data_IF_151710697847
#
_entry.id   IF_151710697847
#
_cell.length_a   1.000
_cell.length_b   1.000
_cell.length_c   1.000
_cell.angle_alpha   90.00
_cell.angle_beta   90.00
_cell.angle_gamma   90.00
#
_symmetry.space_group_name_H-M   'P 1'
#
loop_
_entity.id
_entity.type
_entity.pdbx_description
1 polymer ?
#
# COMPACT_ATOMS: atom_id res chain seq x y z
N UNK A 1 8.72 -20.61 3.82
CA UNK A 1 8.40 -20.70 3.06
C UNK A 1 8.09 -18.94 2.95
N UNK A 2 8.12 -18.42 2.11
CA UNK A 2 8.24 -16.81 1.83
C UNK A 2 7.63 -16.56 1.27
N UNK A 3 5.53 -16.80 1.81
CA UNK A 3 4.65 -16.83 1.27
C UNK A 3 3.72 -15.46 1.24
N UNK A 4 3.91 -14.11 1.92
CA UNK A 4 2.33 -13.09 1.92
C UNK A 4 3.55 -12.10 1.72
N UNK A 5 4.05 -11.55 2.66
CA UNK A 5 4.49 -10.43 3.09
C UNK A 5 5.73 -10.39 1.87
N UNK A 6 6.50 -11.17 1.49
CA UNK A 6 7.20 -11.08 0.55
C UNK A 6 6.63 -11.00 -0.72
N UNK A 7 5.25 -10.95 -0.88
CA UNK A 7 4.61 -11.01 -2.36
C UNK A 7 4.14 -9.38 -2.30
N UNK A 8 3.44 -9.38 -0.83
CA UNK A 8 3.08 -7.69 -0.77
C UNK A 8 4.06 -6.40 -1.14
N UNK A 9 5.32 -6.89 -0.55
CA UNK A 9 6.71 -5.96 -0.63
C UNK A 9 7.19 -5.86 -1.94
N UNK A 10 7.36 -6.86 -3.24
CA UNK A 10 7.22 -7.24 -3.94
C UNK A 10 5.77 -5.99 -5.00
N UNK A 11 5.05 -5.91 -4.95
CA UNK A 11 4.24 -5.38 -5.52
C UNK A 11 4.09 -3.47 -4.78
N UNK A 12 4.80 -3.22 -3.56
CA UNK A 12 5.08 -2.01 -3.38
C UNK A 12 6.48 -1.93 -3.93
N UNK A 13 7.25 -2.41 -3.95
CA UNK A 13 8.56 -2.32 -5.16
C UNK A 13 8.13 -2.00 -6.35
N UNK A 14 7.66 -2.82 -7.04
CA UNK A 14 7.31 -3.23 -8.42
C UNK A 14 6.53 -1.34 -8.80
N UNK A 15 5.49 -0.62 -7.44
CA UNK A 15 4.91 0.48 -7.92
C UNK A 15 5.87 1.44 -7.64
N UNK A 16 6.54 1.50 -6.42
CA UNK A 16 7.55 2.59 -6.31
C UNK A 16 9.19 2.66 -7.67
N UNK A 17 9.11 1.70 -8.21
CA UNK A 17 9.70 1.64 -9.03
C UNK A 17 9.60 2.09 -10.66
N UNK A 18 7.96 2.71 -10.67
CA UNK A 18 6.83 3.09 -12.31
C UNK A 18 6.77 1.64 -12.86
N UNK A 19 7.58 0.34 -12.80
CA UNK A 19 7.11 -0.64 -13.19
C UNK A 19 5.84 -0.83 -13.36
N UNK A 20 4.77 -0.29 -12.45
CA UNK A 20 2.95 -0.64 -12.08
C UNK A 20 3.03 0.86 -12.28
N UNK A 21 1.58 0.77 -12.68
CA UNK A 21 0.52 1.72 -12.58
C UNK A 21 -0.19 2.07 -11.43
N UNK A 22 -0.85 3.38 -10.72
CA UNK A 22 -1.99 3.24 -9.39
C UNK A 22 -2.51 2.16 -9.56
N UNK A 23 -3.54 2.18 -10.70
CA UNK A 23 -4.80 1.38 -10.78
C UNK A 23 -4.73 -0.41 -10.61
N UNK A 24 -3.54 -0.59 -11.44
CA UNK A 24 -2.81 -1.94 -11.44
C UNK A 24 -2.35 -1.96 -10.15
N UNK A 25 -1.25 -1.69 -9.64
CA UNK A 25 -0.68 -1.83 -7.80
C UNK A 25 -2.78 -1.72 -7.07
N UNK A 26 -3.54 -0.93 -7.15
CA UNK A 26 -4.36 -0.86 -6.18
C UNK A 26 -4.97 -2.53 -5.98
N UNK A 27 -5.83 -2.76 -7.04
CA UNK A 27 -6.09 -4.10 -7.48
C UNK A 27 -5.00 -5.01 -7.08
N UNK A 28 -3.65 -4.88 -7.32
CA UNK A 28 -2.73 -6.07 -7.34
C UNK A 28 -2.47 -5.97 -5.75
N UNK A 29 -2.61 -5.48 -5.08
CA UNK A 29 -1.90 -5.33 -3.68
C UNK A 29 -3.39 -5.75 -2.70
N UNK A 30 -4.53 -5.06 -2.73
CA UNK A 30 -6.29 -5.28 -2.54
C UNK A 30 -6.22 -6.60 -2.12
N UNK A 31 -5.88 -7.45 -3.63
CA UNK A 31 -6.06 -9.29 -3.76
C UNK A 31 -5.14 -9.56 -3.13
N UNK A 32 -4.01 -9.64 -2.86
CA UNK A 32 -2.96 -9.92 -2.08
C UNK A 32 -3.38 -9.73 -0.97
N UNK A 33 -3.33 -9.02 -0.27
CA UNK A 33 -3.87 -8.46 1.35
C UNK A 33 -4.70 -9.50 1.93
N UNK A 34 -5.92 -9.42 0.92
CA UNK A 34 -7.46 -9.45 0.92
C UNK A 34 -7.69 -11.05 1.20
N UNK A 35 -7.47 -11.55 -0.19
CA UNK A 35 -7.44 -13.14 -0.11
C UNK A 35 -5.97 -14.34 0.22
N UNK A 36 -4.94 -13.59 1.07
CA UNK A 36 -3.91 -14.19 1.44
C UNK A 36 -3.59 -13.72 2.97
N UNK A 37 -4.55 -13.26 3.54
CA UNK A 37 -4.58 -13.26 5.26
C UNK A 37 -5.68 -14.67 5.73
N UNK A 38 -5.17 -15.77 5.52
CA UNK A 38 -5.43 -16.88 6.32
C UNK A 38 -4.86 -16.58 7.94
N UNK A 39 -5.20 -16.74 8.31
CA UNK A 39 -4.80 -16.98 9.72
C UNK A 39 -3.24 -17.54 10.51
N UNK A 40 -2.34 -16.43 10.78
CA UNK A 40 -0.97 -17.12 10.72
C UNK A 40 0.07 -16.97 9.28
N UNK A 41 0.25 -16.35 8.55
CA UNK A 41 1.12 -16.22 7.85
C UNK A 41 1.72 -15.11 7.79
N UNK A 42 1.27 -13.87 8.51
CA UNK A 42 1.53 -12.11 8.43
C UNK A 42 2.00 -12.30 10.18
N UNK A 43 3.33 -12.20 10.50
CA UNK A 43 3.12 -11.35 11.74
C UNK A 43 2.59 -10.08 12.32
N UNK A 44 1.56 -9.98 13.51
CA UNK A 44 1.26 -8.36 13.71
C UNK A 44 1.79 -7.70 13.87
N UNK A 45 3.03 -7.08 13.05
CA UNK A 45 3.82 -6.24 12.86
C UNK A 45 3.50 -5.99 11.20
N UNK A 46 3.78 -6.77 10.38
CA UNK A 46 3.30 -7.18 8.94
C UNK A 46 1.74 -6.71 8.92
N UNK A 47 0.95 -6.78 9.68
CA UNK A 47 -0.16 -6.65 9.20
C UNK A 47 -0.58 -5.49 10.17
N UNK A 48 -0.18 -4.50 10.42
CA UNK A 48 0.03 -3.44 11.01
C UNK A 48 0.64 -2.51 9.51
N UNK A 49 1.40 -2.68 9.22
CA UNK A 49 1.96 -2.01 8.14
C UNK A 49 1.63 -2.65 6.73
N UNK A 50 1.11 -3.29 6.50
CA UNK A 50 0.36 -3.59 5.44
C UNK A 50 -0.80 -2.92 5.05
N UNK A 51 -1.93 -3.01 6.64
CA UNK A 51 -2.65 -2.52 7.10
C UNK A 51 -3.31 -0.68 6.58
N UNK A 52 -2.13 -0.26 7.23
CA UNK A 52 -1.76 1.09 6.83
C UNK A 52 -1.55 1.64 5.59
N UNK A 53 -0.57 0.56 4.68
CA UNK A 53 -0.73 0.59 2.87
C UNK A 53 -2.14 0.34 2.41
N UNK A 54 -2.63 -0.85 3.03
CA UNK A 54 -3.84 -0.55 2.25
C UNK A 54 -5.38 0.34 2.60
N UNK A 55 -4.97 1.24 3.67
CA UNK A 55 -5.54 2.32 4.29
C UNK A 55 -5.39 3.45 3.16
N UNK A 56 -3.70 4.02 3.54
CA UNK A 56 -3.55 5.27 2.30
C UNK A 56 -3.81 4.77 0.84
N UNK A 57 -3.72 3.87 0.43
CA UNK A 57 -4.45 3.71 -0.53
C UNK A 57 -6.12 4.15 -1.39
N UNK A 58 -6.62 3.61 0.18
CA UNK A 58 -8.37 4.54 -0.08
C UNK A 58 -8.19 5.44 0.24
N UNK A 59 -7.02 6.33 0.57
CA UNK A 59 -7.35 7.73 0.77
C UNK A 59 -6.18 8.25 -0.16
N UNK A 60 -5.99 7.45 -1.41
CA UNK A 60 -5.95 8.28 -2.52
C UNK A 60 -6.22 8.86 -3.47
N UNK A 61 -6.06 10.10 -4.01
CA UNK A 61 -6.95 10.27 -5.59
C UNK A 61 -5.87 10.62 -6.33
N UNK A 62 -6.56 10.31 -7.77
CA UNK A 62 -5.65 11.38 -8.72
C UNK A 62 -5.43 12.35 -8.74
N UNK A 63 -6.78 13.25 -8.23
CA UNK A 63 -6.24 14.78 -7.94
C UNK A 63 -7.26 14.82 -6.75
N UNK A 64 -6.92 15.14 -5.16
CA UNK A 64 -7.89 15.28 -4.38
C UNK A 64 -8.46 17.16 -4.59
N UNK A 65 -9.54 17.47 -4.14
CA UNK A 65 -10.44 18.69 -4.00
C UNK A 65 -9.82 19.27 -2.53
N UNK A 66 -10.23 20.70 -2.53
CA UNK A 66 -9.38 21.00 -1.25
C UNK A 66 -10.53 20.73 0.01
N UNK A 67 -11.21 19.92 -0.22
CA UNK A 67 -12.15 19.35 0.72
C UNK A 67 -11.67 17.65 1.10
N UNK A 68 -11.39 17.61 0.08
CA UNK A 68 -10.41 16.00 0.46
C UNK A 68 -9.43 15.88 1.10
N UNK A 69 -8.26 17.05 0.60
CA UNK A 69 -7.22 17.27 1.45
C UNK A 69 -7.56 17.78 2.55
N UNK A 70 -8.44 18.78 2.84
CA UNK A 70 -8.68 18.86 4.17
C UNK A 70 -9.03 17.81 5.14
N UNK A 71 -9.57 16.78 4.88
CA UNK A 71 -9.67 15.39 5.28
C UNK A 71 -8.57 14.44 5.21
N UNK A 72 -7.54 14.50 4.74
CA UNK A 72 -6.27 13.93 4.92
C UNK A 72 -5.81 13.02 3.46
N UNK A 73 -6.74 13.57 2.34
CA UNK A 73 -6.85 12.48 1.40
C UNK A 73 -5.43 13.18 0.46
N UNK A 74 -4.95 12.16 0.05
CA UNK A 74 -3.45 12.43 -0.89
C UNK A 74 -3.66 11.89 -2.18
N UNK A 75 -2.92 12.74 -3.17
CA UNK A 75 -2.23 12.51 -4.52
C UNK A 75 -1.52 11.15 -4.49
N UNK A 76 -1.36 10.69 -5.74
CA UNK A 76 -1.52 9.52 -6.72
C UNK A 76 0.69 9.30 -6.03
N UNK A 77 1.46 10.44 -6.27
CA UNK A 77 2.98 11.13 -6.09
C UNK A 77 2.89 10.91 -4.72
N UNK A 78 2.48 11.54 -4.10
CA UNK A 78 2.13 11.71 -2.36
C UNK A 78 2.34 10.27 -1.73
N UNK A 79 1.15 9.75 -2.24
CA UNK A 79 1.20 8.29 -1.69
C UNK A 79 2.66 6.97 -2.07
N UNK A 80 3.22 7.36 -3.07
CA UNK A 80 4.77 6.91 -3.87
C UNK A 80 5.39 7.50 -2.85
N UNK A 81 5.45 8.26 -2.43
CA UNK A 81 6.64 9.22 -1.55
C UNK A 81 6.35 9.06 -0.23
N UNK A 82 5.14 7.82 0.58
CA UNK A 82 5.12 8.12 1.91
C UNK A 82 5.16 6.59 1.57
N UNK A 83 4.78 5.90 0.89
CA UNK A 83 5.13 4.60 0.86
C UNK A 83 7.33 3.93 0.51
N UNK A 84 7.50 4.77 0.54
CA UNK A 84 9.13 4.85 0.14
C UNK A 84 9.73 5.38 1.73
N UNK A 85 9.16 6.16 2.27
CA UNK A 85 9.76 6.75 3.98
C UNK A 85 8.76 5.80 4.97
N UNK A 86 8.02 4.87 4.50
CA UNK A 86 7.14 4.18 5.62
C UNK A 86 8.45 2.88 5.64
N UNK A 87 9.35 2.22 4.89
CA UNK A 87 9.82 1.33 4.46
C UNK A 87 11.35 1.72 6.00
N UNK A 88 11.31 3.19 6.41
CA UNK A 88 12.29 3.41 7.28
C UNK A 88 11.73 3.47 8.35
N UNK A 89 10.86 2.81 9.32
CA UNK A 89 10.61 2.78 10.32
C UNK A 89 10.51 1.63 10.52
N UNK A 90 11.70 0.80 11.08
CA UNK A 90 12.18 0.21 11.46
C UNK A 90 13.62 -0.27 12.59
#
# INVERSE_FOLDING_TARGET
>A
MAGNAADLERAIAMYIAHEIGFDEFEVLFSELFLNRVPEGELSNADLDRYGDVNEKLMWTSLAPSAEERDLGWIDREQFRKWLTCAGDTA
#
